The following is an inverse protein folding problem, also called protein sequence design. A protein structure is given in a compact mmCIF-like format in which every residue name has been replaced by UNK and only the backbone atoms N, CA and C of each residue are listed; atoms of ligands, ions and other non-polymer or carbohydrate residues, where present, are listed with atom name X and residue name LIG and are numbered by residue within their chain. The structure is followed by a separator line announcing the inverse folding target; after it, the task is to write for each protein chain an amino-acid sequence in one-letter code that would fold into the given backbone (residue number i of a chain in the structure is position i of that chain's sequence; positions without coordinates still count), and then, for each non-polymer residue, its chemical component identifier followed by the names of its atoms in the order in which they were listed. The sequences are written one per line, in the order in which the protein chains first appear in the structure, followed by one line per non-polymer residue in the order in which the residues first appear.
data_IF_226297664716
#
_entry.id   IF_226297664716
#
_cell.length_a   1.000
_cell.length_b   1.000
_cell.length_c   1.000
_cell.angle_alpha   90.00
_cell.angle_beta   90.00
_cell.angle_gamma   90.00
#
_symmetry.space_group_name_H-M   'P 1'
#
loop_
_entity.id
_entity.type
_entity.pdbx_description
1 polymer ?
#
# COMPACT_ATOMS: atom_id res chain seq x y z
N UNK A 1 -22.59 7.99 -6.92
CA UNK A 1 -21.41 8.74 -7.11
C UNK A 1 -20.53 8.16 -5.85
N UNK A 2 -19.13 7.97 -6.43
CA UNK A 2 -18.16 7.65 -5.79
C UNK A 2 -17.68 8.99 -4.77
N UNK A 3 -17.33 9.13 -3.34
CA UNK A 3 -16.38 10.15 -2.94
C UNK A 3 -15.13 10.11 -3.23
N UNK A 4 -14.82 11.34 -3.09
CA UNK A 4 -13.38 11.51 -3.62
C UNK A 4 -12.79 12.76 -2.67
N UNK A 5 -11.79 12.23 -2.05
CA UNK A 5 -10.95 13.21 -1.15
C UNK A 5 -9.58 13.63 -1.45
N UNK A 6 -8.59 14.13 -1.20
CA UNK A 6 -7.33 14.76 -0.77
C UNK A 6 -6.59 14.71 0.29
N UNK A 7 -6.37 13.89 0.98
CA UNK A 7 -5.89 14.14 2.39
C UNK A 7 -4.22 14.34 1.85
N UNK A 8 -3.39 15.16 2.87
CA UNK A 8 -2.28 15.57 2.95
C UNK A 8 -1.09 14.56 3.12
N UNK A 9 -1.97 13.89 3.76
CA UNK A 9 -0.55 12.34 4.41
C UNK A 9 -1.20 11.35 3.06
N UNK A 10 -2.36 10.77 3.43
CA UNK A 10 -2.81 9.92 2.93
C UNK A 10 -2.92 9.73 0.81
N UNK A 11 -3.05 11.05 0.57
CA UNK A 11 -2.99 11.48 -0.50
C UNK A 11 -4.30 11.40 -0.81
N UNK A 12 -4.58 10.73 -2.65
CA UNK A 12 -5.74 11.24 -3.05
C UNK A 12 -6.50 9.84 -2.93
N UNK A 13 -7.81 9.81 -2.33
CA UNK A 13 -8.61 8.47 -2.11
C UNK A 13 -9.87 8.40 -2.93
N UNK A 14 -10.94 7.35 -2.91
CA UNK A 14 -12.06 7.11 -3.33
C UNK A 14 -12.72 6.08 -2.08
N UNK A 15 -13.61 6.04 -1.71
CA UNK A 15 -14.62 5.80 -0.65
C UNK A 15 -15.23 4.69 -1.71
N UNK A 16 -14.87 3.27 -1.35
CA UNK A 16 -15.71 2.27 -1.90
C UNK A 16 -15.76 0.91 -0.72
N UNK A 17 -16.97 0.92 0.00
CA UNK A 17 -17.11 0.84 1.25
C UNK A 17 -15.62 0.63 2.34
N UNK A 18 -15.21 1.57 2.20
CA UNK A 18 -13.68 2.34 2.86
C UNK A 18 -12.95 3.32 2.05
N UNK A 19 -11.90 3.93 2.15
CA UNK A 19 -11.07 4.95 1.78
C UNK A 19 -9.75 3.90 0.70
N UNK A 20 -10.16 3.66 -0.71
CA UNK A 20 -9.25 3.11 -1.20
C UNK A 20 -8.31 4.55 -1.94
N UNK A 21 -6.78 4.15 -1.70
CA UNK A 21 -5.60 4.45 -2.50
C UNK A 21 -5.62 3.38 -3.49
N UNK A 22 -5.23 3.85 -4.57
CA UNK A 22 -4.67 2.90 -5.92
C UNK A 22 -2.98 2.97 -6.27
N UNK A 23 -2.12 2.19 -5.54
CA UNK A 23 -0.77 2.50 -5.45
C UNK A 23 -0.05 1.44 -6.87
N UNK A 24 0.85 1.68 -7.21
CA UNK A 24 1.90 0.92 -8.75
C UNK A 24 3.02 0.12 -7.43
N UNK A 25 3.14 -0.58 -7.46
CA UNK A 25 4.58 -1.33 -7.46
C UNK A 25 5.34 -2.42 -8.57
N UNK A 26 6.60 -1.94 -8.36
CA UNK A 26 7.09 -3.59 -9.37
C UNK A 26 7.30 -4.62 -8.58
N UNK A 27 7.04 -5.74 -8.70
CA UNK A 27 7.28 -7.35 -8.33
C UNK A 27 7.57 -7.83 -9.30
N UNK A 28 8.81 -9.08 -8.87
CA UNK A 28 9.39 -9.75 -9.94
C UNK A 28 9.52 -8.88 -11.57
N UNK A 29 9.96 -7.77 -11.27
CA UNK A 29 9.76 -7.23 -12.50
C UNK A 29 8.68 -6.69 -13.50
N UNK A 30 7.33 -7.03 -12.90
CA UNK A 30 5.92 -6.51 -13.54
C UNK A 30 5.45 -5.31 -12.49
N UNK A 31 5.46 -4.04 -13.30
CA UNK A 31 3.95 -3.54 -12.83
C UNK A 31 3.14 -4.07 -12.71
N UNK A 32 2.61 -3.55 -11.33
CA UNK A 32 1.39 -4.31 -10.83
C UNK A 32 0.45 -2.61 -9.88
N UNK A 33 -0.65 -2.63 -10.03
CA UNK A 33 -1.47 -1.72 -9.54
C UNK A 33 -2.02 -1.94 -8.37
N UNK A 34 -1.75 -1.93 -6.90
CA UNK A 34 -3.02 -2.48 -6.36
C UNK A 34 -3.77 -1.76 -5.47
N UNK A 35 -4.61 -2.49 -4.27
CA UNK A 35 -5.64 -0.91 -3.99
C UNK A 35 -5.01 -1.33 -2.26
N UNK A 36 -4.91 -0.22 -1.77
CA UNK A 36 -4.98 -0.32 -0.46
C UNK A 36 -6.40 0.36 0.11
N UNK A 37 -6.41 -0.36 1.29
CA UNK A 37 -7.84 -0.10 1.83
C UNK A 37 -7.53 0.54 2.93
N UNK A 38 -8.25 1.81 3.64
CA UNK A 38 -8.13 2.62 4.56
C UNK A 38 -9.23 2.44 5.48
N UNK A 39 -9.14 1.70 6.88
CA UNK A 39 -10.67 1.35 7.19
C UNK A 39 -10.91 2.48 7.93
N UNK A 40 -12.22 3.52 7.56
CA UNK A 40 -13.23 4.64 7.93
C UNK A 40 -14.32 4.60 7.77
N UNK A 41 -15.47 4.82 8.23
CA UNK A 41 -16.46 5.54 7.64
C UNK A 41 -16.62 6.93 6.61
N UNK A 42 -17.58 6.76 5.81
CA UNK A 42 -17.40 8.05 4.60
C UNK A 42 -16.87 9.38 5.35
N UNK A 43 -17.68 9.91 6.32
CA UNK A 43 -17.70 11.29 7.04
C UNK A 43 -17.20 11.14 8.62
N UNK A 44 -16.06 10.03 8.69
CA UNK A 44 -15.42 9.85 10.11
C UNK A 44 -14.42 10.39 9.24
N UNK A 45 -13.15 11.24 10.50
CA UNK A 45 -11.44 11.68 10.25
C UNK A 45 -10.67 10.05 10.52
N UNK A 46 -10.05 10.65 9.96
CA UNK A 46 -9.10 9.12 10.12
C UNK A 46 -7.97 9.37 11.58
N UNK A 47 -8.01 8.67 12.44
CA UNK A 47 -7.64 8.71 13.51
C UNK A 47 -6.05 8.92 13.17
N UNK A 48 -5.32 9.89 14.50
CA UNK A 48 -3.54 10.16 14.07
C UNK A 48 -2.31 9.36 14.02
N UNK A 49 -2.91 7.90 14.59
CA UNK A 49 -2.41 6.69 14.73
C UNK A 49 -2.05 5.94 13.48
N UNK A 50 -3.52 5.48 12.95
CA UNK A 50 -3.79 5.28 11.61
C UNK A 50 -2.89 5.76 10.60
N UNK A 51 -3.07 7.20 10.54
CA UNK A 51 -2.22 8.06 9.13
C UNK A 51 -0.87 7.74 9.97
N UNK A 52 0.13 7.68 11.23
CA UNK A 52 1.32 7.38 11.14
C UNK A 52 1.73 5.98 10.38
N UNK A 53 0.53 5.31 10.70
CA UNK A 53 1.06 3.92 10.27
C UNK A 53 1.36 3.55 8.82
N UNK A 54 0.18 4.54 7.90
CA UNK A 54 0.38 4.44 6.71
C UNK A 54 1.59 5.04 6.23
N UNK A 55 1.36 6.13 7.02
CA UNK A 55 2.79 7.01 6.31
C UNK A 55 4.06 6.50 6.48
N UNK A 56 4.04 5.28 7.69
CA UNK A 56 5.18 4.80 7.96
C UNK A 56 5.32 3.55 6.94
N UNK A 57 4.37 2.62 6.31
CA UNK A 57 3.94 1.83 5.30
C UNK A 57 4.74 2.24 4.14
N UNK A 58 3.95 3.59 3.81
CA UNK A 58 4.65 4.30 2.27
C UNK A 58 5.62 4.49 2.11
N UNK A 59 6.52 5.35 3.02
CA UNK A 59 7.87 5.50 2.82
C UNK A 59 8.94 4.32 3.32
N UNK A 60 8.09 3.03 3.21
CA UNK A 60 9.06 2.10 3.11
C UNK A 60 8.71 1.02 2.87
N UNK A 61 7.34 1.27 1.52
CA UNK A 61 7.01 0.52 0.75
C UNK A 61 8.02 -0.58 -0.41
N UNK A 62 8.63 0.35 -0.91
CA UNK A 62 9.61 -0.24 -1.82
C UNK A 62 10.71 -1.23 -1.09
N UNK A 63 11.23 -0.57 0.45
CA UNK A 63 12.25 -1.73 0.55
C UNK A 63 11.37 -3.01 0.93
N UNK A 64 9.77 -2.93 1.11
CA UNK A 64 9.07 -4.35 1.77
C UNK A 64 9.30 -4.93 0.89
N UNK A 65 8.70 -4.42 -0.49
CA UNK A 65 8.61 -5.46 -1.59
C UNK A 65 9.57 -5.60 -2.28
N UNK A 66 10.65 -5.02 -2.20
CA UNK A 66 12.13 -5.99 -2.55
C UNK A 66 12.62 -6.82 -1.63
N UNK A 67 12.58 -7.07 -0.09
CA UNK A 67 12.99 -7.56 0.81
C UNK A 67 11.62 -9.06 0.43
N UNK A 68 10.69 -9.17 0.04
CA UNK A 68 9.75 -10.40 -0.36
C UNK A 68 10.65 -10.88 -1.31
N UNK A 69 10.97 -10.14 -2.91
CA UNK A 69 11.66 -10.81 -3.38
C UNK A 69 12.84 -11.21 -3.49
N UNK A 70 13.41 -11.06 -2.60
CA UNK A 70 15.03 -11.12 -2.32
C UNK A 70 15.00 -12.41 -1.67
N UNK A 71 14.08 -12.25 -0.91
CA UNK A 71 13.43 -13.85 0.32
C UNK A 71 12.97 -14.89 -0.79
N UNK A 72 12.38 -14.96 -1.62
CA UNK A 72 11.93 -15.66 -2.53
C UNK A 72 13.13 -16.16 -3.59
N UNK A 73 13.64 -15.12 -4.01
CA UNK A 73 15.36 -15.45 -4.94
C UNK A 73 16.26 -16.36 -4.21
N UNK A 74 16.68 -15.92 -2.86
CA UNK A 74 17.17 -16.72 -2.44
C UNK A 74 16.81 -18.00 -1.23
N UNK A 75 15.73 -18.33 -1.26
CA UNK A 75 15.03 -19.74 -1.45
C UNK A 75 15.97 -20.90 -2.71
N UNK A 76 15.63 -20.33 -3.77
CA UNK A 76 15.39 -20.82 -5.14
C UNK A 76 16.89 -20.63 -5.08
N UNK A 77 17.67 -20.23 -4.63
CA UNK A 77 19.29 -20.08 -4.85
C UNK A 77 19.93 -21.20 -3.86
N UNK A 78 19.24 -21.85 -2.85
CA UNK A 78 19.85 -22.70 -1.69
C UNK A 78 19.09 -23.70 -2.34
N UNK A 79 17.98 -23.89 -2.48
CA UNK A 79 17.43 -25.24 -3.50
C UNK A 79 17.96 -25.42 -4.74
N UNK A 80 18.58 -24.87 -5.41
CA UNK A 80 19.26 -25.30 -6.82
C UNK A 80 20.64 -26.20 -6.67
N UNK A 81 20.66 -27.32 -7.12
CA UNK A 81 21.81 -27.85 -6.76
C UNK A 81 23.31 -27.29 -7.39
#
# INVERSE_FOLDING_TARGET
MSLKIKHDILGDLTYDYGWVKNIALELFGVRKTIQVIIDADENADFEKAQVQAFEAFFNKFEKIVRRAEVAVFNFYQKESP
#
